data_IF_758986929802
#
_entry.id   IF_758986929802
#
_cell.length_a   1.000
_cell.length_b   1.000
_cell.length_c   1.000
_cell.angle_alpha   90.00
_cell.angle_beta   90.00
_cell.angle_gamma   90.00
#
_symmetry.space_group_name_H-M   'P 1'
#
loop_
_entity.id
_entity.type
_entity.pdbx_description
1 polymer ?
#
# COMPACT_ATOMS: atom_id res chain seq x y z
N UNK A 1 -7.61 13.29 -10.77
CA UNK A 1 -7.43 11.87 -9.97
C UNK A 1 -7.03 10.78 -10.60
N UNK A 2 -6.14 10.17 -9.97
CA UNK A 2 -6.08 8.52 -10.90
C UNK A 2 -6.72 7.35 -10.74
N UNK A 3 -7.37 7.22 -11.58
CA UNK A 3 -8.74 6.46 -12.07
C UNK A 3 -8.62 5.37 -10.65
N UNK A 4 -9.01 5.42 -9.45
CA UNK A 4 -8.88 4.35 -8.31
C UNK A 4 -9.69 2.68 -9.51
N UNK A 5 -8.70 2.03 -9.72
CA UNK A 5 -8.46 0.61 -10.59
C UNK A 5 -9.35 -0.53 -10.08
N UNK A 6 -10.80 -0.21 -8.75
CA UNK A 6 -11.94 -0.53 -8.08
C UNK A 6 -11.02 -1.15 -6.91
N UNK A 7 -11.91 -1.92 -6.21
CA UNK A 7 -11.09 -2.96 -4.98
C UNK A 7 -11.64 -3.69 -5.16
N UNK A 8 -12.06 -4.96 -5.92
CA UNK A 8 -11.99 -6.19 -6.47
C UNK A 8 -10.25 -6.61 -5.84
N UNK A 9 -9.67 -6.36 -6.93
CA UNK A 9 -8.24 -6.47 -7.26
C UNK A 9 -7.22 -6.37 -6.15
N UNK A 10 -7.43 -4.98 -4.95
CA UNK A 10 -6.97 -5.58 -3.69
C UNK A 10 -7.66 -6.43 -2.49
N UNK A 11 -8.53 -6.60 -2.57
CA UNK A 11 -9.00 -7.22 -1.48
C UNK A 11 -9.30 -8.51 -2.43
N UNK A 12 -9.16 -9.13 -3.49
CA UNK A 12 -8.60 -10.57 -4.15
C UNK A 12 -7.09 -10.87 -3.74
N UNK A 13 -6.08 -9.98 -3.56
CA UNK A 13 -4.89 -10.23 -2.85
C UNK A 13 -4.59 -10.27 -1.70
N UNK A 14 -5.37 -9.62 -1.07
CA UNK A 14 -5.60 -9.86 0.49
C UNK A 14 -6.12 -10.57 1.17
N UNK A 15 -7.12 -11.28 0.41
CA UNK A 15 -7.80 -12.30 0.60
C UNK A 15 -7.37 -13.90 0.31
N UNK A 16 -6.31 -13.94 -0.63
CA UNK A 16 -5.22 -15.17 -0.87
C UNK A 16 -4.63 -15.64 0.40
N UNK A 17 -4.04 -17.23 0.34
CA UNK A 17 -4.10 -17.37 0.84
C UNK A 17 -2.56 -17.41 1.61
N UNK A 18 -1.52 -16.98 0.26
CA UNK A 18 -0.47 -16.32 0.45
C UNK A 18 -0.54 -14.81 0.21
N UNK A 19 -0.54 -13.76 0.93
CA UNK A 19 -1.28 -12.50 0.23
C UNK A 19 0.19 -11.88 -0.50
N UNK A 20 1.38 -12.05 0.23
CA UNK A 20 2.92 -12.09 -0.49
C UNK A 20 3.16 -12.43 -1.62
N UNK A 21 3.16 -13.57 -1.84
CA UNK A 21 2.79 -14.23 -3.24
C UNK A 21 1.63 -14.25 -4.57
N UNK A 22 0.42 -13.61 -3.58
CA UNK A 22 -0.24 -13.42 -4.66
C UNK A 22 0.11 -12.31 -5.03
N UNK A 23 0.53 -10.82 -4.78
CA UNK A 23 1.18 -9.72 -4.91
C UNK A 23 2.21 -9.52 -5.60
N UNK A 24 3.25 -10.74 -5.74
CA UNK A 24 4.02 -10.46 -6.53
C UNK A 24 3.95 -11.12 -7.54
N UNK A 25 3.05 -12.25 -7.59
CA UNK A 25 2.22 -13.03 -9.01
C UNK A 25 1.84 -12.12 -10.05
N UNK A 26 0.52 -11.01 -9.32
CA UNK A 26 0.12 -10.11 -9.85
C UNK A 26 0.79 -9.09 -10.37
N UNK A 27 1.80 -8.38 -9.38
CA UNK A 27 2.83 -7.23 -9.96
C UNK A 27 3.61 -7.14 -10.41
N UNK A 28 4.70 -8.40 -10.52
CA UNK A 28 5.89 -8.60 -11.16
C UNK A 28 6.17 -9.26 -12.35
N UNK A 29 4.98 -10.51 -11.83
CA UNK A 29 4.96 -11.96 -13.22
C UNK A 29 3.57 -11.72 -13.31
N UNK A 30 2.81 -10.56 -13.56
CA UNK A 30 1.75 -10.20 -14.64
C UNK A 30 0.30 -11.15 -14.43
N UNK A 31 0.34 -12.04 -13.33
CA UNK A 31 -0.26 -12.81 -13.56
C UNK A 31 -1.85 -12.54 -13.13
N UNK A 32 -2.99 -12.20 -13.92
CA UNK A 32 -4.61 -12.31 -13.91
C UNK A 32 -4.92 -13.13 -13.07
N UNK A 33 -5.15 -14.32 -13.19
CA UNK A 33 -5.51 -15.11 -12.46
C UNK A 33 -5.56 -14.95 -10.97
N UNK A 34 -4.93 -13.89 -10.68
CA UNK A 34 -4.68 -13.57 -9.13
C UNK A 34 -6.20 -13.21 -8.56
N UNK A 35 -6.56 -12.68 -9.40
CA UNK A 35 -7.71 -11.64 -9.16
C UNK A 35 -9.55 -12.54 -9.43
N UNK A 36 -9.38 -13.56 -9.63
CA UNK A 36 -10.50 -14.41 -10.03
C UNK A 36 -10.73 -15.06 -9.14
N UNK A 37 -9.74 -15.31 -8.35
CA UNK A 37 -10.71 -15.73 -6.78
C UNK A 37 -11.90 -14.71 -5.91
N UNK A 38 -12.78 -15.39 -6.04
CA UNK A 38 -14.07 -14.42 -5.05
C UNK A 38 -13.27 -14.19 -4.00
N UNK A 39 -12.40 -13.38 -3.15
CA UNK A 39 -11.89 -13.11 -2.52
C UNK A 39 -13.52 -12.41 -0.96
N UNK A 40 -13.79 -13.33 -0.44
CA UNK A 40 -14.63 -13.47 0.94
C UNK A 40 -14.16 -13.65 1.85
N UNK A 41 -13.70 -12.89 2.40
CA UNK A 41 -12.51 -12.60 4.20
C UNK A 41 -12.87 -11.11 4.58
N UNK A 42 -12.57 -11.26 5.85
CA UNK A 42 -12.22 -9.53 6.44
C UNK A 42 -11.10 -9.00 5.89
N UNK A 43 -10.77 -8.14 5.12
CA UNK A 43 -10.28 -7.29 4.51
C UNK A 43 -10.48 -5.89 5.03
N UNK A 44 -9.01 -4.78 5.19
CA UNK A 44 -8.73 -3.34 5.48
C UNK A 44 -8.95 -2.16 4.51
N UNK A 45 -9.86 -3.31 3.31
CA UNK A 45 -9.80 -1.85 1.64
C UNK A 45 -10.45 -0.96 2.37
N UNK A 46 -11.38 -0.78 2.36
CA UNK A 46 -11.87 0.25 2.83
C UNK A 46 -12.14 0.79 3.97
N UNK A 47 -11.47 0.64 5.26
CA UNK A 47 -11.31 1.34 6.23
C UNK A 47 -9.82 2.24 5.85
N UNK A 48 -8.95 1.36 4.65
CA UNK A 48 -7.33 2.12 4.46
C UNK A 48 -7.82 3.11 3.71
N UNK A 49 -9.01 2.85 2.44
CA UNK A 49 -9.66 4.22 1.72
C UNK A 49 -9.84 5.43 2.43
N UNK A 50 -10.70 4.97 3.74
CA UNK A 50 -10.92 5.78 4.84
C UNK A 50 -9.93 7.16 5.33
N UNK A 51 -9.07 6.19 5.63
CA UNK A 51 -7.66 6.79 6.73
C UNK A 51 -7.04 7.58 5.91
N UNK A 52 -6.34 6.71 3.92
CA UNK A 52 -6.19 7.96 3.25
C UNK A 52 -6.76 9.38 3.10
N UNK A 53 -8.22 9.21 3.11
CA UNK A 53 -8.69 10.53 2.23
C UNK A 53 -8.65 11.26 3.84
N UNK A 54 -8.67 10.66 5.17
CA UNK A 54 -8.83 11.80 6.28
C UNK A 54 -7.57 12.68 6.24
N UNK A 55 -6.48 11.23 5.76
CA UNK A 55 -4.72 12.22 5.98
C UNK A 55 -4.73 13.23 4.22
N UNK A 56 -5.39 13.03 3.98
CA UNK A 56 -5.75 13.97 2.49
C UNK A 56 -4.87 13.17 1.55
N UNK A 57 -4.08 12.33 1.26
CA UNK A 57 -3.55 11.44 0.01
C UNK A 57 -4.29 11.40 -1.19
N UNK A 58 -3.76 12.03 -2.07
CA UNK A 58 -4.34 12.83 -3.41
C UNK A 58 -3.61 11.68 -4.91
N UNK A 59 -2.72 11.37 -4.37
CA UNK A 59 -1.70 10.02 -5.44
C UNK A 59 -1.07 9.28 -4.65
N UNK A 60 -0.84 7.93 -5.62
CA UNK A 60 -0.13 7.26 -5.45
C UNK A 60 1.29 7.05 -6.13
N UNK A 61 2.08 6.31 -5.29
CA UNK A 61 2.31 5.66 -4.15
C UNK A 61 2.63 7.49 -3.21
N UNK A 62 2.00 7.17 -1.87
CA UNK A 62 2.45 8.80 -0.95
C UNK A 62 2.91 7.40 0.13
N UNK A 63 4.31 8.22 0.52
CA UNK A 63 4.72 7.80 1.65
C UNK A 63 4.62 8.54 2.95
N UNK A 64 4.21 7.87 4.06
CA UNK A 64 4.00 8.65 5.63
C UNK A 64 5.17 7.81 6.31
N UNK A 65 5.99 9.15 6.56
CA UNK A 65 7.20 8.98 8.04
C UNK A 65 7.01 8.88 9.34
N UNK A 66 7.72 7.78 9.78
CA UNK A 66 7.66 7.73 11.20
C UNK A 66 7.54 9.04 11.95
N UNK A 67 8.17 10.47 11.93
CA UNK A 67 7.85 11.56 11.95
C UNK A 67 6.32 12.28 11.47
N UNK A 68 6.16 11.45 11.03
CA UNK A 68 4.61 11.88 10.68
C UNK A 68 4.61 13.30 9.25
N UNK A 69 5.68 13.29 9.02
CA UNK A 69 6.20 13.67 7.41
C UNK A 69 6.13 13.06 6.22
N UNK A 70 5.55 13.04 5.45
CA UNK A 70 4.77 13.11 4.06
C UNK A 70 5.77 12.89 2.31
N UNK A 71 5.64 12.12 1.88
CA UNK A 71 5.75 11.91 0.48
C UNK A 71 5.62 11.93 -0.46
N UNK A 72 4.39 12.51 -1.53
CA UNK A 72 3.70 12.00 -2.63
C UNK A 72 4.66 11.95 -3.53
N UNK A 73 3.83 10.87 -4.41
CA UNK A 73 4.79 10.42 -5.60
C UNK A 73 5.84 9.31 -5.30
N UNK A 74 6.19 9.41 -6.77
CA UNK A 74 7.47 7.87 -6.68
C UNK A 74 8.59 8.87 -6.08
N UNK A 75 9.23 8.07 -5.45
CA UNK A 75 10.50 8.12 -5.11
C UNK A 75 11.88 6.91 -4.79
N UNK A 76 12.77 6.94 -5.88
CA UNK A 76 13.77 5.91 -6.00
C UNK A 76 14.44 5.12 -4.64
N UNK A 77 15.13 4.08 -4.15
CA UNK A 77 15.30 3.42 -3.48
C UNK A 77 16.43 3.90 -2.12
N UNK A 78 17.32 5.00 -3.02
CA UNK A 78 18.13 5.97 -2.17
C UNK A 78 17.38 6.57 -0.84
N UNK A 79 16.46 7.21 -1.70
CA UNK A 79 15.54 8.35 -0.79
C UNK A 79 14.60 7.54 0.41
N UNK A 80 14.61 6.54 0.09
CA UNK A 80 13.85 5.40 0.88
C UNK A 80 14.87 4.95 2.21
N UNK A 81 16.40 4.55 1.35
CA UNK A 81 17.09 4.15 2.58
C UNK A 81 17.58 4.98 3.35
N UNK A 82 17.88 6.53 3.02
CA UNK A 82 18.08 7.73 3.40
C UNK A 82 17.87 7.63 4.75
N UNK A 83 15.52 7.98 4.59
CA UNK A 83 15.25 8.50 5.18
C UNK A 83 14.71 7.09 6.25
N UNK A 84 14.91 5.45 6.46
CA UNK A 84 15.21 4.74 7.82
C UNK A 84 16.33 4.87 8.29
N UNK A 85 17.39 5.34 7.98
CA UNK A 85 18.45 5.19 8.57
C UNK A 85 18.08 5.68 9.85
N UNK A 86 18.47 5.30 11.20
CA UNK A 86 17.77 5.38 12.18
C UNK A 86 18.01 6.84 12.95
N UNK A 87 17.03 7.52 12.58
CA UNK A 87 16.86 8.81 13.11
C UNK A 87 16.84 8.93 14.87
N UNK A 88 18.27 9.40 15.32
CA UNK A 88 18.05 9.59 17.16
C UNK A 88 16.79 10.24 17.68
N UNK A 89 15.36 10.21 16.75
CA UNK A 89 14.33 10.51 17.80
C UNK A 89 13.43 9.05 18.32
N UNK A 90 14.00 9.30 19.44
CA UNK A 90 13.35 8.21 20.21
C UNK A 90 11.67 8.54 20.16
N UNK A 91 10.93 7.85 19.73
CA UNK A 91 9.71 8.07 20.29
C UNK A 91 9.53 8.02 21.80
N UNK A 92 9.60 9.14 22.62
CA UNK A 92 9.76 9.09 23.50
C UNK A 92 7.61 9.27 24.01
N UNK A 93 7.61 8.08 25.26
CA UNK A 93 5.73 8.13 25.17
C UNK A 93 5.69 9.06 26.34
#
# INVERSE_FOLDING_TARGET
MLPFQGEAKPIAIWCAPDRAQAWQRYMVQGDTTVINAPGRCDHPVARNLALAQRLGVQATPTLIWADGSRTEGYVDHQVIQARLKPSTLEVQP
#
